data_IF_215950143141
#
_entry.id   IF_215950143141
#
_cell.length_a   1.000
_cell.length_b   1.000
_cell.length_c   1.000
_cell.angle_alpha   90.00
_cell.angle_beta   90.00
_cell.angle_gamma   90.00
#
_symmetry.space_group_name_H-M   'P 1'
#
loop_
_entity.id
_entity.type
_entity.pdbx_description
1 polymer ?
#
# COMPACT_ATOMS: atom_id res chain seq x y z
N UNK A 1 24.87 11.96 6.11
CA UNK A 1 24.22 10.76 5.30
C UNK A 1 23.20 11.00 4.19
N UNK A 2 23.40 11.09 2.94
CA UNK A 2 22.56 11.43 1.75
C UNK A 2 21.19 10.42 2.32
N UNK A 3 20.06 11.61 2.46
CA UNK A 3 18.81 11.29 1.55
C UNK A 3 18.91 10.60 0.22
N UNK A 4 18.71 9.14 0.07
CA UNK A 4 18.81 9.38 -1.25
C UNK A 4 17.37 9.44 -2.08
N UNK A 5 17.53 10.48 -2.77
CA UNK A 5 15.79 10.91 -3.53
C UNK A 5 15.56 9.81 -4.25
N UNK A 6 14.42 9.19 -4.24
CA UNK A 6 13.76 8.47 -4.61
C UNK A 6 13.31 8.43 -5.82
N UNK A 7 13.63 8.55 -6.97
CA UNK A 7 13.33 9.35 -8.47
C UNK A 7 12.43 7.88 -9.17
N UNK A 8 11.39 7.87 -7.70
CA UNK A 8 10.42 6.78 -9.09
C UNK A 8 9.13 7.91 -9.35
N UNK A 9 9.24 9.13 -9.47
CA UNK A 9 8.58 9.90 -10.02
C UNK A 9 7.18 9.68 -9.49
N UNK A 10 6.52 9.80 -8.49
CA UNK A 10 5.05 8.86 -8.74
C UNK A 10 4.00 9.84 -8.68
N UNK A 11 2.96 9.60 -9.11
CA UNK A 11 2.19 10.60 -9.16
C UNK A 11 1.52 10.69 -7.76
N UNK A 12 1.03 12.62 -8.60
CA UNK A 12 0.19 13.00 -7.03
C UNK A 12 -1.14 12.59 -6.63
N UNK A 13 -1.91 11.90 -7.78
CA UNK A 13 -3.09 11.01 -7.50
C UNK A 13 -2.79 9.28 -7.79
N UNK A 14 -3.17 9.07 -6.72
CA UNK A 14 -2.22 7.38 -7.04
C UNK A 14 -3.80 6.92 -6.56
N UNK A 15 -3.78 5.54 -7.22
CA UNK A 15 -5.27 4.97 -6.73
C UNK A 15 -4.34 3.33 -6.82
N UNK A 16 -4.73 2.43 -5.24
CA UNK A 16 -4.20 1.46 -5.16
C UNK A 16 -5.43 0.71 -5.06
N UNK A 17 -5.14 -0.77 -6.27
CA UNK A 17 -6.25 -2.00 -6.56
C UNK A 17 -5.58 -3.06 -5.60
N UNK A 18 -6.14 -4.04 -5.31
CA UNK A 18 -5.87 -5.36 -5.03
C UNK A 18 -6.63 -6.09 -5.75
N UNK A 19 -6.38 -7.09 -6.26
CA UNK A 19 -6.77 -8.33 -6.52
C UNK A 19 -7.25 -9.05 -5.58
N UNK A 20 -7.96 -9.99 -5.52
CA UNK A 20 -8.72 -11.43 -4.99
C UNK A 20 -7.45 -12.29 -5.04
N UNK A 21 -7.26 -12.99 -3.87
CA UNK A 21 -6.58 -14.08 -4.15
C UNK A 21 -6.24 -15.14 -3.39
N UNK A 22 -7.26 -14.68 -2.45
CA UNK A 22 -7.27 -15.65 -1.44
C UNK A 22 -5.98 -15.95 -0.21
N UNK A 23 -5.63 -16.69 0.21
CA UNK A 23 -3.91 -16.86 1.07
C UNK A 23 -2.83 -16.05 0.43
N UNK A 24 -3.07 -15.81 -1.33
CA UNK A 24 -1.86 -15.11 -2.34
C UNK A 24 -1.62 -13.54 -2.20
N UNK A 25 -2.98 -13.06 -0.94
CA UNK A 25 -2.85 -12.00 -0.51
C UNK A 25 -1.46 -11.30 0.09
N UNK A 26 -0.38 -12.60 0.58
CA UNK A 26 0.45 -12.27 1.23
C UNK A 26 1.91 -11.53 0.32
N UNK A 27 1.22 -12.25 -1.04
CA UNK A 27 2.36 -11.36 -2.03
C UNK A 27 1.86 -9.88 -2.31
N UNK A 28 0.27 -9.12 -1.72
CA UNK A 28 0.10 -7.94 -1.86
C UNK A 28 0.80 -7.79 -0.66
N UNK A 29 0.67 -7.84 0.46
CA UNK A 29 0.91 -7.48 1.77
C UNK A 29 2.41 -7.38 1.43
N UNK A 30 3.74 -8.39 1.02
CA UNK A 30 5.11 -7.44 0.98
C UNK A 30 4.96 -6.66 -0.25
N UNK A 31 4.34 -6.59 -0.81
CA UNK A 31 4.38 -5.53 -1.68
C UNK A 31 4.19 -3.88 -1.49
N UNK A 32 3.46 -4.09 -0.79
CA UNK A 32 2.46 -2.77 0.19
C UNK A 32 3.59 -2.30 1.34
N UNK A 33 4.12 -3.22 1.68
CA UNK A 33 5.53 -2.96 2.77
C UNK A 33 6.30 -2.23 2.02
N UNK A 34 7.10 -2.70 0.85
CA UNK A 34 8.04 -2.62 -0.10
C UNK A 34 7.55 -0.47 -0.27
N UNK A 35 5.81 -0.64 -1.39
CA UNK A 35 5.55 0.55 -1.04
C UNK A 35 5.69 1.68 -0.25
N UNK A 36 5.30 1.33 1.03
CA UNK A 36 5.48 2.06 2.60
C UNK A 36 7.12 2.81 2.61
N UNK A 37 8.39 1.54 2.20
CA UNK A 37 9.23 2.29 2.53
C UNK A 37 9.61 2.95 0.85
N UNK A 38 9.45 2.84 -0.26
CA UNK A 38 9.35 3.11 -0.87
C UNK A 38 8.97 5.12 -0.86
N UNK A 39 7.59 4.77 -0.30
CA UNK A 39 6.69 6.39 -0.22
C UNK A 39 7.36 7.28 1.22
N UNK A 40 8.12 6.32 1.86
CA UNK A 40 8.37 6.34 3.26
C UNK A 40 7.55 7.37 4.09
N UNK A 41 6.28 6.54 3.87
CA UNK A 41 5.18 6.87 5.18
C UNK A 41 4.34 5.68 5.14
N UNK A 42 4.41 5.61 6.44
CA UNK A 42 3.49 4.15 7.33
C UNK A 42 2.98 4.74 8.07
N UNK A 43 1.52 4.21 8.11
CA UNK A 43 0.83 3.57 7.14
C UNK A 43 0.21 4.31 5.43
N UNK A 44 0.42 3.46 4.72
CA UNK A 44 0.32 4.06 3.34
C UNK A 44 -1.21 5.03 3.13
N UNK A 45 -2.04 4.63 4.04
CA UNK A 45 -3.03 5.76 3.77
C UNK A 45 -2.66 7.23 4.31
N UNK A 46 -1.72 7.60 5.30
CA UNK A 46 -1.20 8.78 4.99
C UNK A 46 -0.65 9.61 4.52
N UNK A 47 -0.17 8.49 3.52
CA UNK A 47 0.42 9.17 1.93
C UNK A 47 -0.30 10.53 1.35
N UNK A 48 -0.37 11.60 1.42
CA UNK A 48 -1.50 12.69 0.44
C UNK A 48 -1.64 12.25 -0.91
N UNK A 49 -0.75 11.56 -1.51
CA UNK A 49 -1.04 10.90 -2.61
C UNK A 49 -2.17 9.97 -3.33
N UNK A 50 -2.04 9.22 -1.93
CA UNK A 50 -3.12 7.74 -2.08
C UNK A 50 -4.75 8.78 -1.78
N UNK A 51 -5.45 8.26 -3.29
CA UNK A 51 -6.45 8.87 -2.86
C UNK A 51 -7.92 7.70 -3.14
N UNK A 52 -7.25 6.69 -3.35
CA UNK A 52 -8.36 5.27 -3.61
C UNK A 52 -7.79 4.75 -3.39
N UNK A 53 -8.46 3.36 -2.35
CA UNK A 53 -7.71 1.95 -2.38
C UNK A 53 -9.41 1.32 -2.58
N UNK A 54 -8.93 0.26 -3.21
CA UNK A 54 -9.92 -0.77 -3.93
C UNK A 54 -9.53 -1.98 -4.38
N UNK A 55 -10.26 -3.09 -3.88
CA UNK A 55 -10.05 -4.62 -3.88
C UNK A 55 -11.09 -5.21 -3.98
N UNK A 56 -10.78 -6.60 -4.13
CA UNK A 56 -11.76 -7.77 -4.23
C UNK A 56 -11.71 -9.10 -3.85
N UNK A 57 -12.36 -9.64 -2.84
CA UNK A 57 -12.79 -10.61 -1.99
C UNK A 57 -11.50 -10.38 -1.41
N UNK A 58 -10.61 -10.95 -1.01
CA UNK A 58 -9.25 -10.80 -0.23
C UNK A 58 -8.63 -9.59 -0.48
N UNK A 59 -8.59 -8.89 -1.60
CA UNK A 59 -8.24 -7.44 -1.85
C UNK A 59 -8.95 -6.33 -1.30
N UNK A 60 -10.09 -7.06 -1.12
CA UNK A 60 -11.07 -6.00 -0.18
C UNK A 60 -10.98 -6.01 1.31
N UNK A 61 -10.66 -7.19 1.74
CA UNK A 61 -10.31 -6.98 3.01
C UNK A 61 -8.78 -6.72 3.52
N UNK A 62 -7.96 -6.26 2.20
CA UNK A 62 -6.46 -5.64 2.51
C UNK A 62 -7.27 -3.98 2.38
N UNK A 63 -8.00 -3.85 1.15
CA UNK A 63 -8.25 -2.34 1.12
C UNK A 63 -9.00 -2.03 2.58
N UNK A 64 -9.94 -2.69 3.19
CA UNK A 64 -10.34 -2.13 4.29
C UNK A 64 -9.32 -1.79 5.62
N UNK A 65 -8.76 -2.86 5.49
CA UNK A 65 -7.13 -3.21 6.67
C UNK A 65 -6.37 -1.36 6.67
N UNK A 66 -6.06 -1.20 4.79
CA UNK A 66 -5.24 0.14 4.91
C UNK A 66 -6.19 0.99 4.80
N UNK A 67 -7.56 1.22 4.92
CA UNK A 67 -8.75 2.78 5.19
C UNK A 67 -8.69 2.30 6.62
N UNK A 68 -8.30 1.56 7.55
CA UNK A 68 -8.30 2.02 9.23
C UNK A 68 -7.19 2.11 9.55
N UNK A 69 -6.27 2.08 8.37
CA UNK A 69 -4.46 2.64 8.93
C UNK A 69 -3.43 1.34 9.43
N UNK A 70 -3.90 0.34 8.84
CA UNK A 70 -3.31 -1.01 9.12
C UNK A 70 -1.84 -1.02 8.13
N UNK A 71 -0.64 -1.45 8.60
CA UNK A 71 0.37 -0.80 7.57
C UNK A 71 0.32 -2.53 6.98
N UNK A 72 1.39 -2.47 5.93
CA UNK A 72 1.78 -3.95 5.33
C UNK A 72 1.95 -4.80 6.35
N UNK A 73 3.05 -4.44 7.30
CA UNK A 73 3.10 -5.31 7.83
C UNK A 73 2.38 -5.95 8.79
N UNK A 74 1.47 -5.71 9.08
CA UNK A 74 0.14 -5.93 10.17
C UNK A 74 -1.37 -6.98 9.54
N UNK A 75 -1.16 -6.74 7.89
CA UNK A 75 -1.89 -6.90 7.28
C UNK A 75 -0.98 -8.86 6.52
N UNK A 76 0.14 -9.23 6.78
CA UNK A 76 0.74 -10.11 6.80
C UNK A 76 1.05 -10.96 7.80
#
# INVERSE_FOLDING_TARGET
>A
MSSQRNDYHIRENVGIAVDGGGVRGTIVAHGLIELENILGTRPLINDPRVKVVAGTSTGSLIAAALAIGMTGEEIL
#
